data_IF_624856650447
#
_entry.id   IF_624856650447
#
_cell.length_a   1.000
_cell.length_b   1.000
_cell.length_c   1.000
_cell.angle_alpha   90.00
_cell.angle_beta   90.00
_cell.angle_gamma   90.00
#
_symmetry.space_group_name_H-M   'P 1'
#
loop_
_entity.id
_entity.type
_entity.pdbx_description
1 polymer ?
#
# COMPACT_ATOMS: atom_id res chain seq x y z
N UNK A 1 63.50 2.95 4.67
CA UNK A 1 62.71 2.21 3.96
C UNK A 1 61.12 1.40 4.61
N UNK A 2 61.40 0.79 6.35
CA UNK A 2 60.35 0.34 6.79
C UNK A 2 58.96 1.27 7.00
N UNK A 3 59.49 2.54 7.05
CA UNK A 3 58.22 4.18 7.28
C UNK A 3 57.59 3.94 6.21
N UNK A 4 57.99 4.01 4.67
CA UNK A 4 57.12 3.71 3.48
C UNK A 4 56.42 2.45 3.30
N UNK A 5 56.25 1.40 3.98
CA UNK A 5 56.42 0.42 3.71
C UNK A 5 54.91 0.58 4.43
N UNK A 6 54.97 0.61 5.73
CA UNK A 6 54.12 0.97 6.84
C UNK A 6 52.98 1.76 6.98
N UNK A 7 53.24 2.83 6.06
CA UNK A 7 52.86 4.30 5.13
C UNK A 7 51.49 3.69 4.50
N UNK A 8 52.10 2.84 3.46
CA UNK A 8 51.79 1.81 1.84
C UNK A 8 50.32 0.96 2.52
N UNK A 9 50.84 0.46 3.40
CA UNK A 9 49.94 -0.55 3.68
C UNK A 9 48.53 -0.01 4.65
N UNK A 10 49.03 1.27 5.62
CA UNK A 10 48.05 2.03 6.44
C UNK A 10 46.99 3.13 5.37
N UNK A 11 47.38 3.29 4.38
CA UNK A 11 46.69 3.88 3.22
C UNK A 11 46.08 3.00 2.28
N UNK A 12 46.34 1.59 2.03
CA UNK A 12 45.89 0.42 1.63
C UNK A 12 44.49 0.37 2.32
N UNK A 13 44.67 0.49 3.33
CA UNK A 13 43.64 -0.16 4.11
C UNK A 13 42.60 0.41 5.00
N UNK A 14 42.90 1.75 4.69
CA UNK A 14 41.98 3.24 5.02
C UNK A 14 41.18 3.41 3.81
N UNK A 15 41.93 3.06 2.32
CA UNK A 15 40.94 3.21 1.28
C UNK A 15 40.13 1.83 1.03
N UNK A 16 40.75 0.78 1.08
CA UNK A 16 39.98 -0.46 1.21
C UNK A 16 38.83 -0.05 2.39
N UNK A 17 38.84 0.13 3.80
CA UNK A 17 37.51 0.67 4.31
C UNK A 17 36.54 1.82 3.86
N UNK A 18 37.28 2.58 3.27
CA UNK A 18 36.17 3.82 2.82
C UNK A 18 35.46 3.20 1.74
N UNK A 19 36.13 2.64 0.85
CA UNK A 19 35.47 1.97 -0.48
C UNK A 19 34.23 1.04 0.15
N UNK A 20 34.01 0.46 1.12
CA UNK A 20 33.29 -0.57 2.03
C UNK A 20 32.22 0.43 2.34
N UNK A 21 32.54 1.60 3.18
CA UNK A 21 31.60 2.46 3.69
C UNK A 21 30.90 3.29 2.58
N UNK A 22 31.29 3.82 1.46
CA UNK A 22 30.82 4.09 0.39
C UNK A 22 29.51 3.27 -0.21
N UNK A 23 30.16 1.65 -0.84
CA UNK A 23 29.40 0.86 -1.38
C UNK A 23 28.22 1.02 -0.09
N UNK A 24 28.28 0.58 1.01
CA UNK A 24 26.99 0.21 1.94
C UNK A 24 26.08 1.49 1.96
N UNK A 25 26.78 2.70 1.96
CA UNK A 25 25.83 3.63 1.83
C UNK A 25 25.25 4.12 0.23
N UNK A 26 25.56 4.06 -0.49
CA UNK A 26 24.95 3.66 -1.49
C UNK A 26 23.74 2.81 -1.45
N UNK A 27 24.16 1.36 -1.22
CA UNK A 27 22.88 0.36 -1.40
C UNK A 27 22.08 0.61 -0.15
N UNK A 28 22.43 1.22 0.68
CA UNK A 28 21.09 1.70 1.61
C UNK A 28 20.64 2.72 1.30
N UNK A 29 21.16 3.76 0.07
CA UNK A 29 20.29 4.83 -0.31
C UNK A 29 19.24 4.38 -1.43
N UNK A 30 19.91 3.28 -2.30
CA UNK A 30 19.19 2.72 -3.61
C UNK A 30 17.74 2.07 -2.65
N UNK A 31 17.65 1.27 -1.48
CA UNK A 31 16.93 0.36 -0.87
C UNK A 31 15.55 1.50 -0.75
N UNK A 32 16.25 2.70 0.13
CA UNK A 32 15.54 3.80 0.71
C UNK A 32 14.73 4.16 -0.53
N UNK A 33 15.03 4.75 -1.80
CA UNK A 33 14.70 4.75 -2.97
C UNK A 33 13.54 3.61 -3.76
N UNK A 34 13.65 2.90 -3.59
CA UNK A 34 13.11 1.57 -3.78
C UNK A 34 12.31 1.59 -2.88
N UNK A 35 11.93 1.74 -1.58
CA UNK A 35 11.04 1.73 -0.10
C UNK A 35 10.24 3.10 -0.62
N UNK A 36 10.64 3.89 -0.99
CA UNK A 36 9.70 5.47 -1.30
C UNK A 36 9.34 4.90 -2.28
N UNK A 37 9.91 4.46 -3.43
CA UNK A 37 8.54 4.39 -5.10
C UNK A 37 7.65 3.37 -4.17
N UNK A 38 7.65 1.84 -3.82
CA UNK A 38 6.98 1.31 -3.42
C UNK A 38 5.88 2.14 -2.51
N UNK A 39 6.24 2.65 -1.07
CA UNK A 39 5.41 3.51 -0.56
C UNK A 39 3.95 4.80 -1.30
N UNK A 40 4.90 5.39 -1.89
CA UNK A 40 4.60 6.30 -3.02
C UNK A 40 3.42 5.39 -4.05
N UNK A 41 3.76 4.23 -4.74
CA UNK A 41 2.34 4.09 -5.04
C UNK A 41 1.18 3.10 -4.89
N UNK A 42 1.42 2.76 -3.19
CA UNK A 42 0.59 2.35 -2.43
C UNK A 42 -0.14 3.49 -1.79
N UNK A 43 0.26 4.43 -0.95
CA UNK A 43 -0.74 5.80 -0.89
C UNK A 43 -1.44 6.09 -2.57
N UNK A 44 -1.12 6.16 -3.58
CA UNK A 44 -1.47 7.08 -4.83
C UNK A 44 -2.84 6.05 -4.70
N UNK A 45 -2.85 4.77 -4.60
CA UNK A 45 -4.01 3.42 -4.78
C UNK A 45 -4.76 3.96 -3.60
N UNK A 46 -4.50 4.02 -2.48
CA UNK A 46 -5.34 4.28 -1.53
C UNK A 46 -5.79 5.80 -1.47
N UNK A 47 -5.36 6.88 -1.93
CA UNK A 47 -6.25 7.84 -2.41
C UNK A 47 -7.42 7.61 -3.37
N UNK A 48 -6.99 7.05 -4.59
CA UNK A 48 -8.04 6.01 -5.46
C UNK A 48 -8.98 5.78 -4.73
N UNK A 49 -8.56 4.55 -3.74
CA UNK A 49 -9.72 3.93 -3.39
C UNK A 49 -10.64 4.72 -2.48
N UNK A 50 -9.65 6.01 -1.49
CA UNK A 50 -11.11 6.79 -0.81
C UNK A 50 -11.74 7.72 -1.31
N UNK A 51 -11.35 7.88 -2.40
CA UNK A 51 -11.65 9.02 -3.51
C UNK A 51 -13.10 8.28 -4.33
N UNK A 52 -12.80 7.07 -4.78
CA UNK A 52 -14.15 6.34 -5.25
C UNK A 52 -15.20 6.14 -3.83
N UNK A 53 -14.54 5.76 -3.27
CA UNK A 53 -15.90 5.62 -1.63
C UNK A 53 -16.50 6.79 -1.36
N UNK A 54 -15.94 7.65 -1.07
CA UNK A 54 -16.57 8.98 -1.56
C UNK A 54 -17.48 9.35 -2.43
N UNK A 55 -17.39 9.05 -3.59
CA UNK A 55 -18.20 9.14 -4.48
C UNK A 55 -19.49 7.98 -4.61
N UNK A 56 -18.89 7.12 -3.94
CA UNK A 56 -20.06 5.91 -3.86
C UNK A 56 -21.18 6.24 -2.44
N UNK A 57 -22.07 6.86 -3.03
CA UNK A 57 -23.07 7.18 -2.30
C UNK A 57 -24.32 6.59 -2.26
N UNK A 58 -25.10 6.71 -1.01
CA UNK A 58 -26.89 6.38 -1.47
C UNK A 58 -26.98 6.46 -2.71
N UNK A 59 -27.11 7.91 -2.86
CA UNK A 59 -27.48 8.54 -4.32
C UNK A 59 -26.94 7.94 -5.47
N UNK A 60 -25.99 7.90 -5.75
CA UNK A 60 -25.20 7.04 -6.42
C UNK A 60 -25.53 5.42 -7.13
N UNK A 61 -25.86 4.55 -5.83
CA UNK A 61 -26.06 3.70 -5.89
C UNK A 61 -27.54 3.06 -6.23
N UNK A 62 -28.38 4.31 -5.83
CA UNK A 62 -29.85 4.13 -6.39
C UNK A 62 -30.19 4.61 -7.95
N UNK A 63 -29.00 5.45 -8.44
CA UNK A 63 -29.44 6.25 -9.79
C UNK A 63 -28.76 4.60 -10.77
N UNK A 64 -27.38 4.21 -10.39
CA UNK A 64 -27.14 2.80 -10.95
C UNK A 64 -28.65 1.71 -10.99
N UNK A 65 -28.87 1.33 -9.90
CA UNK A 65 -29.51 0.08 -9.71
C UNK A 65 -31.02 0.26 -9.15
N UNK A 66 -31.36 1.24 -8.17
CA UNK A 66 -32.58 1.41 -7.93
C UNK A 66 -32.68 1.52 -6.21
N UNK A 67 -33.67 1.65 -5.51
CA UNK A 67 -33.75 1.32 -4.27
C UNK A 67 -33.70 0.16 -3.63
N UNK A 68 -33.53 -1.51 -4.96
CA UNK A 68 -33.51 -2.69 -4.52
C UNK A 68 -31.76 -2.38 -4.43
N UNK A 69 -31.00 -1.74 -4.80
CA UNK A 69 -29.77 -1.97 -5.10
C UNK A 69 -28.72 -1.21 -3.62
N UNK A 70 -29.86 -0.42 -3.38
CA UNK A 70 -29.06 0.19 -2.48
C UNK A 70 -29.58 -0.91 -1.11
N UNK A 71 -31.10 -1.49 -1.02
CA UNK A 71 -30.88 -2.07 0.02
C UNK A 71 -30.15 -3.61 0.08
N UNK A 72 -30.06 -3.82 -1.05
CA UNK A 72 -28.81 -5.01 -1.42
C UNK A 72 -27.43 -4.44 -0.75
N UNK A 73 -27.28 -3.60 -0.98
CA UNK A 73 -25.75 -2.75 -0.62
C UNK A 73 -25.59 -2.71 1.12
N UNK A 74 -26.88 -2.35 1.44
CA UNK A 74 -27.21 -2.36 3.12
C UNK A 74 -27.21 -3.78 3.55
N UNK A 75 -27.31 -5.12 3.04
CA UNK A 75 -27.16 -6.28 3.70
C UNK A 75 -25.25 -6.65 4.31
N UNK A 76 -24.70 -6.01 3.17
CA UNK A 76 -23.23 -6.59 3.62
C UNK A 76 -22.63 -4.92 2.84
N UNK A 77 -22.65 -3.47 3.58
CA UNK A 77 -21.61 -2.78 2.96
C UNK A 77 -20.53 -2.71 2.43
N UNK A 78 -19.51 -3.29 3.55
CA UNK A 78 -18.01 -3.32 3.07
C UNK A 78 -17.89 -4.51 1.53
N UNK A 79 -18.63 -6.02 1.28
CA UNK A 79 -19.17 -6.11 -0.07
C UNK A 79 -19.49 -5.42 -0.97
N UNK A 80 -20.40 -5.03 -1.00
CA UNK A 80 -21.18 -3.36 -1.80
C UNK A 80 -19.77 -2.69 -2.04
N UNK A 81 -18.77 -1.89 -0.82
CA UNK A 81 -18.10 -1.32 -1.53
C UNK A 81 -16.83 -1.86 -2.06
N UNK A 82 -16.75 -3.16 -1.69
CA UNK A 82 -15.57 -3.94 -2.81
C UNK A 82 -15.70 -4.31 -4.11
N UNK A 83 -16.93 -4.51 -4.31
CA UNK A 83 -16.84 -5.34 -5.27
C UNK A 83 -17.21 -3.85 -6.67
N UNK A 84 -17.49 -2.92 -6.23
CA UNK A 84 -17.18 -1.53 -6.58
C UNK A 84 -16.51 -0.84 -7.17
N UNK A 85 -15.04 -0.73 -6.13
CA UNK A 85 -13.48 -0.72 -6.15
C UNK A 85 -12.99 -1.80 -6.82
N UNK A 86 -13.46 -3.12 -6.68
CA UNK A 86 -12.66 -3.88 -7.91
C UNK A 86 -13.11 -3.23 -9.28
N UNK A 87 -14.57 -2.84 -9.74
CA UNK A 87 -14.41 -2.30 -11.25
C UNK A 87 -13.76 -0.87 -11.51
N UNK A 88 -13.91 -0.05 -10.62
CA UNK A 88 -13.43 1.39 -10.74
C UNK A 88 -12.13 1.59 -10.57
N UNK A 89 -11.34 1.45 -9.30
CA UNK A 89 -10.32 1.53 -9.04
C UNK A 89 -9.26 1.37 -9.76
N UNK A 90 -8.63 1.72 -9.81
CA UNK A 90 -7.08 1.99 -10.43
C UNK A 90 -6.24 0.32 -10.09
N UNK A 91 -5.47 -0.34 -10.82
CA UNK A 91 -4.46 -0.92 -9.76
C UNK A 91 -2.90 -0.40 -9.51
N UNK A 92 -2.74 -0.98 -8.42
CA UNK A 92 -1.34 -0.43 -8.14
C UNK A 92 -0.27 -0.19 -9.37
N UNK A 93 0.18 1.07 -9.55
CA UNK A 93 0.97 1.56 -10.54
C UNK A 93 2.03 0.12 -10.21
N UNK A 94 2.61 -0.24 -9.48
CA UNK A 94 3.44 -1.09 -9.64
C UNK A 94 3.40 -2.63 -9.52
N UNK A 95 3.64 -3.94 -10.94
CA UNK A 95 3.04 -4.84 -10.51
C UNK A 95 3.56 -5.89 -9.64
N UNK A 96 4.72 -5.54 -8.85
CA UNK A 96 5.33 -6.23 -7.36
C UNK A 96 4.26 -5.67 -5.99
N UNK A 97 3.34 -5.21 -6.66
CA UNK A 97 2.31 -4.90 -5.51
C UNK A 97 1.18 -5.86 -5.43
N UNK A 98 0.38 -6.56 -4.97
CA UNK A 98 -0.65 -7.39 -4.93
C UNK A 98 -1.65 -6.78 -4.08
N UNK A 99 -2.59 -6.44 -4.45
CA UNK A 99 -3.76 -5.90 -3.35
C UNK A 99 -4.69 -7.22 -3.42
N UNK A 100 -5.43 -6.84 -2.14
CA UNK A 100 -6.65 -8.19 -1.95
C UNK A 100 -7.76 -7.45 -1.11
N UNK A 101 -8.74 -8.06 -1.37
CA UNK A 101 -9.83 -7.51 -0.45
C UNK A 101 -10.29 -8.20 0.45
N UNK A 102 -10.84 -7.86 1.69
CA UNK A 102 -11.25 -8.91 2.48
C UNK A 102 -12.15 -8.13 3.14
N UNK A 103 -13.55 -8.73 3.04
CA UNK A 103 -14.52 -7.71 3.63
C UNK A 103 -15.52 -8.58 4.40
N UNK A 104 -15.08 -9.97 5.03
CA UNK A 104 -15.72 -10.82 5.89
C UNK A 104 -15.01 -10.90 7.57
N UNK A 105 -13.80 -10.90 7.75
CA UNK A 105 -13.23 -10.90 8.76
C UNK A 105 -13.48 -9.80 9.50
N UNK A 106 -13.95 -8.57 9.63
CA UNK A 106 -14.33 -7.37 10.16
C UNK A 106 -15.61 -7.15 10.27
N UNK A 107 -16.61 -7.60 10.51
CA UNK A 107 -18.11 -7.00 10.34
C UNK A 107 -18.19 -5.53 10.19
N UNK A 108 -18.62 -4.98 9.22
CA UNK A 108 -18.68 -3.39 8.91
C UNK A 108 -17.27 -3.53 8.45
N UNK A 109 -16.55 -3.42 8.27
CA UNK A 109 -14.97 -2.74 7.87
C UNK A 109 -14.51 -3.44 6.39
N UNK A 110 -13.77 -2.68 5.60
CA UNK A 110 -13.59 -3.35 4.04
C UNK A 110 -11.74 -3.31 4.67
N UNK A 111 -11.27 -4.42 4.44
CA UNK A 111 -9.88 -4.25 4.84
C UNK A 111 -9.27 -4.53 3.34
N UNK A 112 -8.49 -3.62 2.59
CA UNK A 112 -7.77 -3.43 1.52
C UNK A 112 -6.22 -3.50 1.76
N UNK A 113 -5.98 -4.80 1.39
CA UNK A 113 -4.44 -5.62 2.09
C UNK A 113 -3.45 -5.16 0.73
N UNK A 114 -2.12 -4.70 1.22
CA UNK A 114 -1.55 -5.01 -0.06
C UNK A 114 -0.17 -5.68 0.28
N UNK A 115 0.25 -6.12 -0.71
CA UNK A 115 1.31 -7.14 -0.23
C UNK A 115 2.52 -6.99 -1.26
N UNK A 116 3.90 -6.95 -1.03
CA UNK A 116 4.67 -6.62 -1.66
C UNK A 116 6.19 -6.92 -0.95
N UNK A 117 7.25 -7.37 -1.60
CA UNK A 117 8.36 -7.72 -1.30
C UNK A 117 9.33 -6.49 -0.58
N UNK A 118 9.66 -6.77 0.55
CA UNK A 118 10.65 -5.45 1.11
C UNK A 118 11.80 -5.21 0.17
N UNK A 119 11.78 -4.13 -0.27
CA UNK A 119 13.52 -3.70 -0.70
C UNK A 119 14.40 -3.72 -0.20
N UNK A 120 14.67 -4.10 1.37
CA UNK A 120 16.09 -4.77 2.15
C UNK A 120 16.04 -5.86 2.42
N UNK A 121 17.24 -6.43 2.26
CA UNK A 121 17.94 -7.78 2.11
C UNK A 121 17.49 -8.63 2.99
N UNK A 122 16.92 -8.31 4.47
CA UNK A 122 16.40 -9.56 5.24
C UNK A 122 14.90 -9.01 5.29
N UNK A 123 14.06 -8.53 4.95
CA UNK A 123 12.67 -8.42 5.12
C UNK A 123 11.92 -8.72 3.63
N UNK A 124 11.50 -9.96 3.73
CA UNK A 124 10.96 -10.64 2.59
C UNK A 124 9.60 -10.03 2.24
N UNK A 125 9.14 -10.17 2.57
CA UNK A 125 7.58 -10.10 2.15
C UNK A 125 6.73 -8.81 3.74
N UNK A 126 6.06 -7.78 3.15
CA UNK A 126 5.79 -6.75 3.74
C UNK A 126 4.17 -6.74 3.55
N UNK A 127 3.41 -6.03 4.29
CA UNK A 127 1.67 -5.88 3.99
C UNK A 127 1.58 -4.52 4.54
N UNK A 128 0.65 -3.85 3.63
CA UNK A 128 -0.11 -2.31 4.32
C UNK A 128 -1.67 -2.86 4.66
N UNK A 129 -2.16 -2.68 5.42
CA UNK A 129 -3.31 -3.02 5.42
C UNK A 129 -4.21 -1.41 5.77
N UNK A 130 -5.39 -0.81 5.27
CA UNK A 130 -6.30 0.20 4.83
C UNK A 130 -7.71 -0.54 5.75
N UNK A 131 -7.97 0.16 6.60
CA UNK A 131 -9.35 -0.49 7.23
C UNK A 131 -10.34 1.10 6.39
N UNK A 132 -11.53 0.62 5.83
CA UNK A 132 -12.54 1.66 5.07
C UNK A 132 -13.59 0.47 5.74
N UNK A 133 -14.65 2.05 6.40
CA UNK A 133 -16.11 1.81 6.64
C UNK A 133 -16.87 2.37 5.44
N UNK A 134 -17.52 1.65 4.25
CA UNK A 134 -17.72 2.27 3.34
C UNK A 134 -18.63 3.84 4.10
N UNK A 135 -18.72 4.72 3.03
CA UNK A 135 -19.47 5.46 3.11
C UNK A 135 -20.91 5.85 3.36
N UNK A 136 -21.32 5.14 2.13
CA UNK A 136 -23.08 5.08 2.12
C UNK A 136 -23.52 4.50 3.41
N UNK A 137 -22.58 3.42 4.57
CA UNK A 137 -22.97 2.77 5.50
C UNK A 137 -24.11 3.22 6.11
N UNK A 138 -23.98 4.32 6.49
CA UNK A 138 -24.34 4.97 7.68
C UNK A 138 -25.73 5.55 7.26
N UNK A 139 -25.99 5.65 5.76
CA UNK A 139 -27.67 5.71 5.40
C UNK A 139 -28.13 4.38 5.27
N UNK A 140 -27.78 3.25 5.70
CA UNK A 140 -28.23 1.83 5.84
C UNK A 140 -29.16 1.43 7.52
N UNK A 141 -28.93 2.88 7.87
CA UNK A 141 -29.34 2.08 9.49
C UNK A 141 -30.52 3.17 9.63
N UNK A 142 -32.06 3.26 9.66
CA UNK A 142 -32.84 3.87 9.70
C UNK A 142 -33.06 4.05 11.45
N UNK A 143 -33.35 5.06 11.49
CA UNK A 143 -33.27 5.35 13.44
C UNK A 143 -35.25 5.41 13.20
N UNK A 144 -35.41 4.22 13.76
CA UNK A 144 -37.03 4.31 14.19
C UNK A 144 -37.82 5.69 14.64
#
# INVERSE_FOLDING_TARGET
MVEVLIAGILLASALAAVSRISVAALSGSASLSDRTRIEAAINDNIQAMQKEDSYYTDAWIIDDGGQDALQSACTNPPEALSNHLQTVAPEPRLATITRTFDFDSIPGILRIIYSFEGPEQQVKSEQRIIEMTPNFAAKCYKTQ
#
